data_IF_769531097767
#
_entry.id   IF_769531097767
#
_cell.length_a   1.000
_cell.length_b   1.000
_cell.length_c   1.000
_cell.angle_alpha   90.00
_cell.angle_beta   90.00
_cell.angle_gamma   90.00
#
_symmetry.space_group_name_H-M   'P 1'
#
loop_
_entity.id
_entity.type
_entity.pdbx_description
1 polymer ?
#
# COMPACT_ATOMS: atom_id res chain seq x y z
N UNK A 1 17.64 -1.67 65.35
CA UNK A 1 17.59 -1.90 66.44
C UNK A 1 16.23 -1.38 66.65
N UNK A 2 15.20 -1.94 66.57
CA UNK A 2 13.73 -1.75 66.90
C UNK A 2 12.45 -1.82 65.62
N UNK A 3 12.16 -2.35 64.79
CA UNK A 3 10.96 -3.38 65.53
C UNK A 3 9.83 -2.35 66.51
N UNK A 4 8.25 -2.13 65.80
CA UNK A 4 7.76 -3.26 64.92
C UNK A 4 6.41 -2.25 64.55
N UNK A 5 5.98 -2.56 63.22
CA UNK A 5 4.53 -1.81 62.64
C UNK A 5 3.60 -3.05 63.21
N UNK A 6 2.50 -3.51 63.70
CA UNK A 6 1.36 -4.08 63.88
C UNK A 6 0.14 -3.81 62.79
N UNK A 7 -0.29 -4.35 62.40
CA UNK A 7 -1.86 -4.21 61.48
C UNK A 7 -2.59 -3.00 61.90
N UNK A 8 -3.61 -2.64 61.22
CA UNK A 8 -4.23 -3.67 60.02
C UNK A 8 -5.01 -3.02 59.15
N UNK A 9 -5.21 -3.42 57.89
CA UNK A 9 -6.28 -2.83 56.85
C UNK A 9 -5.68 -1.90 55.71
N UNK A 10 -5.31 -2.98 54.35
CA UNK A 10 -6.20 -2.66 53.55
C UNK A 10 -5.49 -1.73 52.12
N UNK A 11 -4.68 -2.84 51.29
CA UNK A 11 -4.48 -2.75 49.80
C UNK A 11 -4.52 -1.85 49.36
N UNK A 12 -3.10 -0.74 48.96
CA UNK A 12 -2.98 -0.67 47.50
C UNK A 12 -1.47 -0.80 47.09
N UNK A 13 -1.10 -2.48 47.06
CA UNK A 13 0.18 -2.06 46.10
C UNK A 13 -0.05 -1.93 44.87
N UNK A 14 0.86 -0.89 44.61
CA UNK A 14 1.73 0.08 43.28
C UNK A 14 2.98 -0.35 43.05
N UNK A 15 3.00 -1.72 42.80
CA UNK A 15 4.34 -1.98 42.06
C UNK A 15 4.32 -1.41 40.93
N UNK A 16 5.09 -0.31 40.58
CA UNK A 16 5.67 -0.27 39.50
C UNK A 16 6.38 -1.63 38.36
N UNK A 17 5.47 -2.24 38.05
CA UNK A 17 5.76 -3.46 36.53
C UNK A 17 6.81 -2.75 36.20
N UNK A 18 7.77 -3.25 35.81
CA UNK A 18 8.74 -2.68 34.37
C UNK A 18 8.11 -3.63 33.30
N UNK A 19 7.52 -3.30 32.39
CA UNK A 19 7.10 -4.07 31.69
C UNK A 19 8.71 -4.32 30.82
N UNK A 20 8.50 -6.04 30.76
CA UNK A 20 9.63 -7.04 30.09
C UNK A 20 9.57 -6.54 28.75
N UNK A 21 10.62 -5.51 28.54
CA UNK A 21 11.00 -5.37 26.68
C UNK A 21 10.70 -6.46 26.00
N UNK A 22 10.21 -7.59 25.40
CA UNK A 22 9.89 -8.41 24.79
C UNK A 22 11.31 -8.42 23.66
N UNK A 23 12.24 -8.95 23.62
CA UNK A 23 12.94 -9.03 22.68
C UNK A 23 12.33 -9.04 21.04
N UNK A 24 12.66 -7.99 20.23
CA UNK A 24 12.15 -7.92 19.46
C UNK A 24 12.16 -9.35 18.00
N UNK A 25 11.72 -9.76 17.67
CA UNK A 25 11.55 -10.82 17.22
C UNK A 25 11.29 -10.76 15.72
N UNK A 26 12.72 -11.19 14.52
CA UNK A 26 12.77 -10.59 13.20
C UNK A 26 11.31 -11.12 12.52
N UNK A 27 11.02 -9.74 11.86
CA UNK A 27 9.90 -10.24 11.10
C UNK A 27 10.40 -10.56 10.07
N UNK A 28 10.11 -11.82 9.45
CA UNK A 28 10.22 -12.73 8.43
C UNK A 28 9.87 -12.36 7.01
N UNK A 29 10.42 -11.72 5.75
CA UNK A 29 9.43 -11.32 4.69
C UNK A 29 9.15 -12.46 4.06
N UNK A 30 7.69 -12.03 3.66
CA UNK A 30 7.17 -13.78 3.35
C UNK A 30 5.39 -13.70 2.66
N UNK A 31 5.00 -12.28 3.24
CA UNK A 31 3.41 -11.98 2.76
C UNK A 31 3.08 -11.15 1.63
N UNK A 32 4.27 -10.67 0.95
CA UNK A 32 4.12 -9.71 0.23
C UNK A 32 4.36 -10.10 -1.25
N UNK A 33 4.78 -11.35 -1.78
CA UNK A 33 5.02 -12.07 -2.71
C UNK A 33 3.67 -12.55 -3.67
N UNK A 34 2.65 -13.09 -3.04
CA UNK A 34 1.62 -13.07 -3.55
C UNK A 34 0.58 -12.52 -4.09
N UNK A 35 0.15 -11.14 -3.05
CA UNK A 35 -0.26 -10.05 -3.53
C UNK A 35 0.14 -9.27 -4.48
N UNK A 36 1.31 -8.45 -4.66
CA UNK A 36 1.84 -8.29 -6.01
C UNK A 36 1.99 -8.80 -7.00
N UNK A 37 1.85 -10.35 -7.38
CA UNK A 37 1.88 -11.10 -7.95
C UNK A 37 0.29 -10.96 -8.96
N UNK A 38 -0.70 -11.50 -7.88
CA UNK A 38 -1.64 -11.29 -8.40
C UNK A 38 -2.12 -10.05 -9.14
N UNK A 39 -1.56 -8.90 -9.11
CA UNK A 39 -1.94 -7.66 -9.57
C UNK A 39 -0.72 -7.52 -11.12
N UNK A 40 0.07 -8.29 -10.82
CA UNK A 40 0.85 -8.59 -11.98
C UNK A 40 0.29 -9.20 -13.24
N UNK A 41 0.19 -10.55 -12.39
CA UNK A 41 -0.91 -11.20 -13.81
C UNK A 41 -2.18 -10.62 -14.50
N UNK A 42 -3.13 -9.97 -13.33
CA UNK A 42 -4.10 -9.06 -13.85
C UNK A 42 -3.39 -8.24 -15.17
N UNK A 43 -2.32 -7.64 -14.91
CA UNK A 43 -2.11 -6.52 -15.64
C UNK A 43 -1.54 -7.03 -16.54
N UNK A 44 -0.83 -8.02 -16.60
CA UNK A 44 -0.29 -9.10 -17.85
C UNK A 44 -1.23 -9.77 -19.20
N UNK A 45 -2.69 -10.46 -18.24
CA UNK A 45 -3.61 -10.72 -19.20
C UNK A 45 -4.36 -9.32 -20.07
N UNK A 46 -4.41 -8.15 -19.36
CA UNK A 46 -4.96 -6.59 -19.64
C UNK A 46 -3.77 -6.33 -20.92
N UNK A 47 -2.69 -6.13 -20.94
CA UNK A 47 -1.72 -5.62 -21.63
C UNK A 47 -1.63 -6.53 -22.90
N UNK A 48 -1.86 -8.13 -22.63
CA UNK A 48 -2.14 -8.91 -24.08
C UNK A 48 -3.24 -9.05 -24.79
N UNK A 49 -4.39 -8.51 -24.04
CA UNK A 49 -5.78 -7.89 -24.81
C UNK A 49 -5.20 -6.31 -25.61
N UNK A 50 -4.85 -5.87 -24.93
CA UNK A 50 -4.09 -4.32 -25.43
C UNK A 50 -3.45 -4.42 -26.88
N UNK A 51 -2.02 -5.41 -26.79
CA UNK A 51 -1.36 -5.58 -27.57
C UNK A 51 -2.03 -6.53 -28.58
N UNK A 52 -3.01 -7.27 -28.68
CA UNK A 52 -3.78 -7.87 -29.56
C UNK A 52 -4.67 -6.68 -30.08
N UNK A 53 -5.27 -6.17 -29.77
CA UNK A 53 -6.13 -4.58 -30.14
C UNK A 53 -5.35 -3.86 -30.88
N UNK A 54 -4.37 -3.50 -30.70
CA UNK A 54 -3.18 -2.80 -31.47
C UNK A 54 -2.07 -3.09 -32.14
N UNK A 55 -2.12 -4.44 -32.81
CA UNK A 55 -1.13 -4.91 -33.75
C UNK A 55 -0.09 -5.07 -33.09
N UNK A 56 0.63 -5.05 -31.40
CA UNK A 56 1.84 -5.10 -30.73
C UNK A 56 2.52 -6.33 -31.25
N UNK A 57 3.66 -6.59 -31.71
CA UNK A 57 4.61 -7.37 -31.93
C UNK A 57 5.02 -7.81 -30.34
N UNK A 58 5.57 -6.46 -29.47
CA UNK A 58 6.17 -6.73 -28.45
C UNK A 58 6.03 -5.19 -27.61
N UNK A 59 5.76 -5.05 -26.18
CA UNK A 59 5.57 -3.97 -25.41
C UNK A 59 7.04 -3.58 -24.89
N UNK A 60 7.69 -2.22 -25.14
CA UNK A 60 8.53 -1.73 -24.62
C UNK A 60 8.18 -1.01 -23.49
N UNK A 61 7.37 -0.36 -23.28
CA UNK A 61 7.21 0.33 -22.15
C UNK A 61 5.78 0.14 -21.44
N UNK A 62 5.45 0.21 -19.96
CA UNK A 62 4.33 0.02 -19.52
C UNK A 62 3.95 1.28 -18.33
N UNK A 63 3.05 1.87 -18.12
CA UNK A 63 3.48 3.09 -17.23
C UNK A 63 2.00 2.85 -16.45
N UNK A 64 1.73 2.52 -15.10
CA UNK A 64 0.93 2.15 -13.95
C UNK A 64 0.82 3.60 -13.33
N UNK A 65 -0.49 3.88 -13.56
CA UNK A 65 -0.96 4.71 -11.86
C UNK A 65 -1.05 4.40 -10.72
N UNK A 66 -0.54 4.05 -9.53
CA UNK A 66 -0.97 3.32 -8.84
C UNK A 66 -1.54 4.48 -7.73
N UNK A 67 -2.75 4.01 -6.67
CA UNK A 67 -3.30 4.36 -5.31
C UNK A 67 -2.37 4.20 -4.36
N UNK A 68 -1.92 5.27 -3.31
CA UNK A 68 -1.01 5.06 -1.94
C UNK A 68 -1.97 4.08 -1.43
N UNK A 69 -3.23 3.47 -1.06
CA UNK A 69 -4.27 2.69 -0.75
C UNK A 69 -3.82 1.13 -1.08
N UNK A 70 -3.61 1.15 -1.96
CA UNK A 70 -3.33 -0.14 -2.31
C UNK A 70 -1.47 -0.81 -1.70
N UNK A 71 -0.96 0.32 -1.44
CA UNK A 71 0.41 -0.40 -0.42
C UNK A 71 0.98 -1.15 -1.14
N UNK A 72 1.04 -1.08 -2.54
CA UNK A 72 2.09 -1.76 -3.09
C UNK A 72 3.51 -1.33 -3.26
N UNK A 73 4.87 -2.41 -2.92
CA UNK A 73 6.11 -2.22 -2.85
C UNK A 73 6.32 -2.00 -4.50
N UNK A 74 6.93 -0.93 -4.69
CA UNK A 74 7.47 -0.83 -6.17
C UNK A 74 8.13 -1.73 -6.27
N UNK A 75 9.45 -2.12 -5.38
CA UNK A 75 10.36 -3.22 -5.79
C UNK A 75 10.05 -4.67 -6.06
N UNK A 76 8.72 -4.80 -5.31
CA UNK A 76 8.24 -5.90 -5.41
C UNK A 76 7.69 -6.27 -6.61
N UNK A 77 6.73 -5.36 -6.85
CA UNK A 77 5.86 -5.14 -7.90
C UNK A 77 7.15 -5.00 -9.66
N UNK A 78 7.84 -4.58 -9.55
CA UNK A 78 8.54 -4.67 -10.31
C UNK A 78 9.45 -5.67 -10.74
N UNK A 79 9.71 -6.58 -9.77
CA UNK A 79 10.45 -7.78 -9.75
C UNK A 79 9.65 -9.52 -10.08
N UNK A 80 7.88 -8.98 -9.63
CA UNK A 80 6.75 -9.87 -9.96
C UNK A 80 6.46 -9.42 -11.69
N UNK A 81 6.68 -8.37 -12.19
CA UNK A 81 6.59 -8.26 -13.65
C UNK A 81 7.50 -8.91 -14.33
N UNK A 82 8.93 -8.71 -14.12
CA UNK A 82 10.23 -9.24 -14.82
C UNK A 82 9.99 -10.59 -14.57
N UNK A 83 9.27 -10.88 -13.16
CA UNK A 83 9.39 -12.91 -13.80
C UNK A 83 8.30 -13.45 -14.21
N UNK A 84 7.03 -12.99 -14.08
CA UNK A 84 5.86 -12.89 -14.83
C UNK A 84 5.70 -12.88 -15.73
N UNK A 85 6.57 -11.72 -16.84
CA UNK A 85 6.27 -11.20 -17.93
C UNK A 85 6.97 -12.17 -19.18
N UNK A 86 7.74 -13.11 -19.24
CA UNK A 86 8.91 -14.23 -19.58
C UNK A 86 8.44 -14.66 -20.79
N UNK A 87 7.04 -14.63 -20.63
CA UNK A 87 6.15 -15.91 -21.60
C UNK A 87 5.57 -14.94 -22.46
N UNK A 88 5.41 -13.76 -22.26
CA UNK A 88 4.67 -12.31 -22.72
C UNK A 88 5.01 -11.17 -23.44
N UNK A 89 3.86 -10.88 -24.42
CA UNK A 89 4.29 -10.05 -25.23
C UNK A 89 4.95 -8.70 -24.59
N UNK A 90 5.48 -8.57 -23.28
CA UNK A 90 5.70 -7.29 -22.30
C UNK A 90 7.32 -8.22 -22.02
N UNK A 91 7.49 -9.09 -22.42
CA UNK A 91 8.70 -9.59 -21.55
C UNK A 91 10.02 -8.31 -22.15
N UNK A 92 10.72 -7.99 -20.71
CA UNK A 92 11.82 -6.84 -21.18
C UNK A 92 11.45 -5.68 -21.09
N UNK A 93 9.80 -5.39 -21.09
CA UNK A 93 9.36 -3.61 -20.82
C UNK A 93 9.83 -3.10 -19.69
N UNK A 94 9.92 -2.00 -20.05
CA UNK A 94 9.96 -0.69 -19.17
C UNK A 94 9.19 -0.84 -17.57
N UNK A 95 8.43 -1.34 -16.64
CA UNK A 95 7.64 -0.37 -15.81
C UNK A 95 7.64 0.70 -15.54
N UNK A 96 7.28 1.88 -15.66
CA UNK A 96 7.17 2.75 -15.46
C UNK A 96 5.89 3.52 -13.84
N UNK A 97 6.40 3.67 -12.71
CA UNK A 97 5.23 3.65 -11.63
C UNK A 97 4.81 5.34 -11.35
N UNK A 98 3.76 5.95 -11.31
CA UNK A 98 3.28 7.15 -10.78
C UNK A 98 2.09 6.85 -9.76
N UNK A 99 2.74 7.54 -8.69
CA UNK A 99 2.09 7.31 -6.84
C UNK A 99 1.15 8.35 -6.82
N UNK A 100 -0.31 7.78 -6.79
CA UNK A 100 -1.31 8.81 -6.32
C UNK A 100 -1.88 9.17 -5.30
N UNK A 101 -1.85 10.29 -4.42
CA UNK A 101 -2.04 10.30 -2.80
C UNK A 101 -3.37 9.89 -2.60
N UNK A 102 -3.75 9.66 -1.44
CA UNK A 102 -5.43 9.79 -0.55
C UNK A 102 -5.75 11.22 -0.89
N UNK A 103 -6.65 11.19 -1.15
CA UNK A 103 -7.47 12.50 -1.07
C UNK A 103 -8.72 12.07 -0.56
N UNK A 104 -9.13 13.19 -0.08
CA UNK A 104 -10.59 12.77 0.63
C UNK A 104 -12.00 14.20 0.40
N UNK A 105 -12.60 14.34 0.62
CA UNK A 105 -13.47 15.33 0.66
C UNK A 105 -14.76 15.14 1.61
N UNK A 106 -14.42 16.27 2.66
CA UNK A 106 -15.52 16.31 4.07
C UNK A 106 -17.08 15.91 3.58
N UNK A 107 -17.84 15.37 3.75
CA UNK A 107 -19.33 14.85 3.30
C UNK A 107 -19.69 16.41 3.90
N UNK A 108 -19.52 17.09 5.32
CA UNK A 108 -20.22 17.77 5.86
C UNK A 108 -20.02 19.42 5.37
N UNK A 109 -18.42 19.62 5.06
CA UNK A 109 -18.06 21.02 4.78
C UNK A 109 -17.59 20.90 3.15
N UNK A 110 -17.71 20.66 2.76
CA UNK A 110 -16.90 19.98 1.29
C UNK A 110 -15.58 20.05 1.05
N UNK A 111 -15.13 20.69 2.19
CA UNK A 111 -13.51 20.65 2.18
C UNK A 111 -12.80 19.65 1.24
N UNK A 112 -12.19 19.92 0.29
CA UNK A 112 -11.29 18.22 -0.24
C UNK A 112 -9.29 18.90 0.71
N UNK A 113 -9.08 17.30 1.39
CA UNK A 113 -7.54 17.52 2.03
C UNK A 113 -7.13 16.55 1.37
N UNK A 114 -5.89 16.39 1.52
CA UNK A 114 -4.84 15.12 1.46
C UNK A 114 -4.95 14.21 3.06
N UNK A 115 -4.76 13.19 2.97
CA UNK A 115 -4.99 12.39 4.25
C UNK A 115 -3.35 11.64 4.15
N UNK A 116 -2.77 12.00 5.59
CA UNK A 116 -1.52 11.92 6.08
C UNK A 116 -1.37 11.00 7.27
N UNK A 117 -0.53 10.12 7.00
CA UNK A 117 -0.86 8.93 8.59
C UNK A 117 -1.99 8.35 8.90
N UNK A 118 -2.75 8.42 7.93
CA UNK A 118 -4.06 7.98 7.78
C UNK A 118 -4.97 8.52 8.77
N UNK A 119 -4.93 9.82 8.89
CA UNK A 119 -5.84 10.82 9.67
C UNK A 119 -6.92 11.15 8.72
N UNK A 120 -7.76 10.69 9.06
CA UNK A 120 -9.39 10.93 7.69
C UNK A 120 -10.24 12.04 8.85
N UNK A 121 -9.50 13.24 8.64
CA UNK A 121 -10.41 14.22 9.55
C UNK A 121 -10.16 15.61 9.03
N UNK A 122 -11.19 16.33 9.13
CA UNK A 122 -11.31 17.24 7.84
C UNK A 122 -10.79 18.42 8.94
N UNK A 123 -9.77 18.93 8.57
CA UNK A 123 -8.91 20.55 8.99
C UNK A 123 -9.83 21.47 9.60
N UNK A 124 -10.85 21.63 8.44
CA UNK A 124 -11.76 22.91 8.23
C UNK A 124 -12.63 22.97 9.61
N UNK A 125 -13.50 21.96 9.67
CA UNK A 125 -14.94 21.72 10.15
C UNK A 125 -14.58 20.61 11.58
N UNK A 126 -13.71 19.90 11.72
CA UNK A 126 -13.42 18.72 12.50
C UNK A 126 -14.34 17.55 12.48
N UNK A 127 -15.29 17.55 11.23
CA UNK A 127 -15.44 16.30 10.97
C UNK A 127 -15.27 15.42 10.34
N UNK A 128 -15.53 13.97 10.71
CA UNK A 128 -14.84 12.63 10.79
C UNK A 128 -15.71 11.99 9.23
N UNK A 129 -16.91 12.35 8.90
CA UNK A 129 -17.55 12.01 7.53
C UNK A 129 -16.57 12.54 6.54
N UNK A 130 -16.01 11.62 5.63
CA UNK A 130 -14.94 11.62 4.61
C UNK A 130 -15.36 11.30 3.69
N UNK A 131 -14.99 11.02 2.16
CA UNK A 131 -15.18 10.42 0.85
C UNK A 131 -13.57 10.52 0.54
N UNK A 132 -13.18 9.03 -0.13
CA UNK A 132 -12.25 9.27 -0.41
C UNK A 132 -12.71 9.89 -2.40
N UNK A 133 -11.60 9.99 -2.97
CA UNK A 133 -11.53 11.35 -3.96
C UNK A 133 -10.46 10.80 -5.13
N UNK A 134 -9.70 10.03 -4.52
CA UNK A 134 -8.26 9.57 -5.12
C UNK A 134 -7.56 8.95 -3.81
N UNK A 135 -6.56 8.07 -4.25
CA UNK A 135 -5.90 6.84 -4.06
C UNK A 135 -5.74 5.53 -3.96
N UNK A 136 -7.08 4.71 -4.73
CA UNK A 136 -6.87 3.53 -5.04
C UNK A 136 -6.88 3.10 -6.44
N UNK A 137 -6.22 4.01 -7.13
CA UNK A 137 -5.98 3.71 -8.39
C UNK A 137 -4.94 2.17 -9.06
N UNK A 138 -5.50 1.30 -9.75
CA UNK A 138 -4.39 0.45 -10.36
C UNK A 138 -4.72 1.03 -11.73
N UNK A 139 -4.17 1.47 -12.53
CA UNK A 139 -4.06 2.18 -13.92
C UNK A 139 -3.42 1.81 -14.76
N UNK A 140 -3.49 1.20 -15.29
CA UNK A 140 -2.32 1.50 -17.26
C UNK A 140 -2.93 2.54 -17.54
N UNK A 141 -1.35 3.57 -17.23
CA UNK A 141 -1.87 4.76 -18.27
C UNK A 141 -1.25 4.97 -19.34
N UNK A 142 -0.40 3.84 -19.78
CA UNK A 142 0.19 3.88 -21.41
C UNK A 142 1.24 2.96 -21.75
N UNK A 143 0.88 2.32 -22.70
CA UNK A 143 1.29 1.00 -22.84
C UNK A 143 2.38 1.62 -24.66
N UNK A 144 3.30 1.18 -24.64
CA UNK A 144 4.47 1.82 -25.72
C UNK A 144 5.13 0.34 -26.14
N UNK A 145 5.05 0.24 -27.41
CA UNK A 145 5.40 -1.15 -28.46
C UNK A 145 5.88 -0.93 -29.79
N UNK A 146 6.01 -1.84 -30.46
CA UNK A 146 6.64 -2.07 -31.73
C UNK A 146 5.10 -3.32 -32.28
N UNK A 147 5.19 -2.72 -33.70
CA UNK A 147 4.18 -3.24 -34.27
C UNK A 147 5.09 -4.70 -35.23
N UNK A 148 4.24 -5.17 -35.26
CA UNK A 148 4.53 -6.58 -35.43
C UNK A 148 4.71 -5.77 -37.78
#
# INVERSE_FOLDING_TARGET
MGSACHGTRTTFCRAAGLVPKRPARPVAKGLQTVHEFSIVESILDTLGELAGKNRLARITSVTLTIGRLRQVVPETLRFAFEAASKDTVAHGARLELEFVDIRARCTTCGAKFRVENNYYICGTCNGTSVELTSGDELIIQSVEGEEA
#
